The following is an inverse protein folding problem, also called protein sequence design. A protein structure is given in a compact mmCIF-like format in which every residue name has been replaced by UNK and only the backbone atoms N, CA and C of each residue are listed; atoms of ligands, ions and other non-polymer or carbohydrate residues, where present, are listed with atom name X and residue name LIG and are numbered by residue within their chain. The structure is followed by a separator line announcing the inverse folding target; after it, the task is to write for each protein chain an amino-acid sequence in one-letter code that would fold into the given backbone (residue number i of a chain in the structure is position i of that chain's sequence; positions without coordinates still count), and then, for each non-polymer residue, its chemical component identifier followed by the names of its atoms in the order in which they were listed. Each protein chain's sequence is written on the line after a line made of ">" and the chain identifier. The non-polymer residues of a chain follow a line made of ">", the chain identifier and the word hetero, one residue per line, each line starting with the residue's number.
data_IF_651699847754
#
_entry.id   IF_651699847754
#
_cell.length_a   1.000
_cell.length_b   1.000
_cell.length_c   1.000
_cell.angle_alpha   90.00
_cell.angle_beta   90.00
_cell.angle_gamma   90.00
#
_symmetry.space_group_name_H-M   'P 1'
#
loop_
_entity.id
_entity.type
_entity.pdbx_description
1 polymer ?
#
# COMPACT_ATOMS: atom_id res chain seq x y z
N UNK A 1 26.55 -23.47 -12.84
CA UNK A 1 25.69 -24.40 -13.45
C UNK A 1 24.54 -24.97 -13.09
N UNK A 2 23.85 -24.60 -14.43
CA UNK A 2 22.32 -25.06 -14.69
C UNK A 2 22.16 -26.37 -14.60
N UNK A 3 20.59 -26.47 -14.05
CA UNK A 3 20.58 -28.15 -13.29
C UNK A 3 20.42 -28.73 -14.79
N UNK A 4 20.80 -30.31 -14.22
CA UNK A 4 21.28 -31.15 -15.68
C UNK A 4 19.73 -31.33 -16.74
N UNK A 5 19.10 -31.27 -16.05
CA UNK A 5 17.65 -31.67 -16.84
C UNK A 5 17.22 -30.06 -17.87
N UNK A 6 17.80 -29.11 -17.61
CA UNK A 6 17.88 -27.69 -18.66
C UNK A 6 18.64 -28.36 -19.79
N UNK A 7 19.79 -28.88 -19.95
CA UNK A 7 20.85 -28.89 -20.93
C UNK A 7 20.90 -30.27 -21.64
N UNK A 8 19.70 -31.22 -20.98
CA UNK A 8 19.79 -32.27 -22.22
C UNK A 8 18.40 -32.24 -22.61
N UNK A 9 18.09 -32.04 -24.18
CA UNK A 9 16.55 -31.94 -24.51
C UNK A 9 16.35 -33.47 -24.67
N UNK A 10 16.57 -34.77 -24.58
CA UNK A 10 16.35 -35.55 -24.83
C UNK A 10 15.53 -36.46 -22.90
N UNK A 11 16.14 -35.28 -22.28
CA UNK A 11 15.76 -35.48 -20.89
C UNK A 11 14.43 -34.94 -20.03
N UNK A 12 14.08 -34.29 -21.30
CA UNK A 12 12.32 -33.47 -21.29
C UNK A 12 11.52 -34.12 -20.94
N UNK A 13 10.67 -34.48 -20.35
CA UNK A 13 9.63 -35.24 -20.05
C UNK A 13 8.47 -34.25 -20.26
N UNK A 14 7.60 -34.73 -21.22
CA UNK A 14 6.03 -34.12 -21.57
C UNK A 14 5.73 -34.41 -20.25
N UNK A 15 4.89 -32.99 -19.84
CA UNK A 15 3.96 -32.66 -18.53
C UNK A 15 2.60 -33.51 -19.85
N UNK A 16 2.63 -34.23 -18.47
CA UNK A 16 0.88 -35.17 -18.64
C UNK A 16 0.01 -34.19 -17.94
N UNK A 17 -1.05 -33.82 -18.08
CA UNK A 17 -2.16 -33.14 -17.52
C UNK A 17 -2.48 -33.93 -16.26
N UNK A 18 -2.49 -33.54 -15.37
CA UNK A 18 -2.93 -34.39 -13.62
C UNK A 18 -4.74 -34.37 -13.71
N UNK A 19 -5.01 -34.93 -12.50
CA UNK A 19 -6.69 -35.02 -12.55
C UNK A 19 -7.47 -33.77 -12.39
N UNK A 20 -6.66 -32.56 -12.70
CA UNK A 20 -6.82 -31.36 -12.03
C UNK A 20 -6.80 -30.69 -13.81
N UNK A 21 -6.53 -31.29 -14.53
CA UNK A 21 -6.06 -30.63 -15.74
C UNK A 21 -7.18 -29.92 -16.46
N UNK A 22 -8.51 -31.23 -16.61
CA UNK A 22 -9.89 -30.65 -17.11
C UNK A 22 -10.62 -30.03 -16.03
N UNK A 23 -10.40 -29.47 -15.38
CA UNK A 23 -11.36 -28.36 -14.48
C UNK A 23 -12.48 -28.00 -15.06
N UNK A 24 -13.68 -28.12 -15.32
CA UNK A 24 -14.39 -26.99 -15.91
C UNK A 24 -14.18 -25.86 -15.38
N UNK A 25 -14.71 -24.66 -15.80
CA UNK A 25 -14.73 -23.30 -15.95
C UNK A 25 -15.53 -23.06 -14.47
N UNK A 26 -16.33 -23.55 -13.99
CA UNK A 26 -17.61 -23.58 -12.93
C UNK A 26 -16.54 -24.29 -11.67
N UNK A 27 -15.69 -24.99 -11.72
CA UNK A 27 -14.87 -25.32 -10.57
C UNK A 27 -13.68 -24.34 -10.49
N UNK A 28 -12.91 -24.12 -11.39
CA UNK A 28 -11.71 -22.64 -11.34
C UNK A 28 -12.10 -21.63 -10.75
N UNK A 29 -13.50 -21.21 -11.26
CA UNK A 29 -14.17 -20.41 -10.41
C UNK A 29 -14.04 -20.62 -9.17
N UNK A 30 -15.16 -21.60 -8.77
CA UNK A 30 -15.44 -21.99 -7.11
C UNK A 30 -14.01 -21.86 -6.75
N UNK A 31 -13.10 -22.59 -6.91
CA UNK A 31 -11.33 -22.42 -6.46
C UNK A 31 -11.02 -20.94 -6.41
N UNK A 32 -11.01 -20.35 -7.57
CA UNK A 32 -10.74 -18.74 -7.34
C UNK A 32 -11.06 -18.14 -6.22
N UNK A 33 -12.85 -18.43 -6.03
CA UNK A 33 -13.92 -17.44 -4.65
C UNK A 33 -12.98 -17.68 -3.81
N UNK A 34 -12.91 -19.30 -3.42
CA UNK A 34 -12.27 -20.05 -2.24
C UNK A 34 -10.90 -19.25 -1.94
N UNK A 35 -10.23 -18.98 -2.82
CA UNK A 35 -9.25 -18.47 -2.45
C UNK A 35 -8.96 -17.44 -1.66
N UNK A 36 -9.45 -16.32 -2.81
CA UNK A 36 -9.88 -14.91 -2.51
C UNK A 36 -10.33 -14.71 -1.39
N UNK A 37 -11.12 -15.34 -0.87
CA UNK A 37 -11.88 -15.48 0.48
C UNK A 37 -10.66 -15.82 1.54
N UNK A 38 -10.02 -16.70 1.83
CA UNK A 38 -8.75 -16.49 2.12
C UNK A 38 -7.89 -15.34 2.49
N UNK A 39 -7.53 -15.38 1.19
CA UNK A 39 -6.77 -13.53 1.30
C UNK A 39 -7.34 -12.48 1.48
N UNK A 40 -8.53 -12.23 1.08
CA UNK A 40 -9.24 -11.06 1.52
C UNK A 40 -8.99 -10.25 3.05
N UNK A 41 -8.07 -10.57 3.67
CA UNK A 41 -7.68 -10.28 4.96
C UNK A 41 -6.64 -9.76 5.08
N UNK A 42 -5.96 -10.53 4.16
CA UNK A 42 -4.51 -9.55 4.06
C UNK A 42 -4.26 -8.61 3.03
N UNK A 43 -5.38 -8.85 2.01
CA UNK A 43 -5.94 -7.84 0.67
C UNK A 43 -6.16 -6.50 1.63
N UNK A 44 -7.04 -6.39 2.54
CA UNK A 44 -7.42 -5.29 3.42
C UNK A 44 -6.77 -4.89 3.93
N UNK A 45 -5.92 -5.42 4.74
CA UNK A 45 -4.25 -5.09 5.65
C UNK A 45 -3.75 -4.26 4.31
N UNK A 46 -2.75 -4.90 3.56
CA UNK A 46 -2.31 -4.32 2.11
C UNK A 46 -3.24 -2.56 1.59
N UNK A 47 -4.46 -2.47 1.88
CA UNK A 47 -5.22 -1.70 1.46
C UNK A 47 -4.78 -0.36 2.82
N UNK A 48 -5.05 -0.83 3.72
CA UNK A 48 -4.58 -0.07 4.85
C UNK A 48 -3.34 0.62 5.07
N UNK A 49 -2.53 -0.35 4.79
CA UNK A 49 -0.72 -0.22 5.07
C UNK A 49 -0.68 0.95 3.91
N UNK A 50 -1.27 0.41 2.81
CA UNK A 50 -0.94 1.89 1.51
C UNK A 50 -1.41 2.76 1.97
N UNK A 51 -2.86 2.97 2.57
CA UNK A 51 -3.42 4.55 3.00
C UNK A 51 -2.56 5.00 4.13
N UNK A 52 -2.07 4.86 5.14
CA UNK A 52 -1.31 4.66 6.05
C UNK A 52 0.03 5.32 5.73
N UNK A 53 0.81 4.86 4.76
CA UNK A 53 1.70 5.51 4.18
C UNK A 53 1.55 6.73 3.72
N UNK A 54 0.63 6.89 2.70
CA UNK A 54 -0.32 7.83 1.96
C UNK A 54 -0.08 8.98 2.62
N UNK A 55 -1.01 8.77 3.98
CA UNK A 55 -1.07 9.88 5.33
C UNK A 55 0.10 10.24 5.84
N UNK A 56 1.29 9.71 6.43
CA UNK A 56 1.76 9.96 6.44
C UNK A 56 3.33 10.59 5.85
N UNK A 57 3.18 10.59 4.15
CA UNK A 57 3.85 11.35 3.36
C UNK A 57 2.90 12.69 3.32
N UNK A 58 1.69 12.99 3.91
CA UNK A 58 0.98 14.16 3.27
C UNK A 58 1.20 14.60 4.89
N UNK A 59 1.60 13.68 5.88
CA UNK A 59 1.78 14.81 7.49
C UNK A 59 2.75 15.40 7.66
N UNK A 60 4.07 14.97 6.52
CA UNK A 60 5.41 15.43 6.34
C UNK A 60 5.24 16.45 5.59
N UNK A 61 4.79 16.53 4.30
CA UNK A 61 4.75 17.71 3.37
C UNK A 61 3.73 18.57 3.82
N UNK A 62 2.77 18.72 4.86
CA UNK A 62 1.96 19.64 5.41
C UNK A 62 3.02 20.34 6.93
N UNK A 63 3.67 19.39 7.72
CA UNK A 63 4.83 20.15 8.60
C UNK A 63 5.98 20.87 7.75
N UNK A 64 6.47 20.60 6.35
CA UNK A 64 7.42 21.30 6.00
C UNK A 64 6.60 22.56 5.77
N UNK A 65 5.64 22.46 4.67
CA UNK A 65 4.77 23.69 4.37
C UNK A 65 4.44 24.71 5.45
N UNK A 66 4.41 24.31 7.05
CA UNK A 66 3.69 24.84 7.92
C UNK A 66 4.97 25.42 8.19
N UNK A 67 6.11 25.09 8.33
CA UNK A 67 7.29 25.92 8.34
C UNK A 67 7.82 26.76 7.17
N UNK A 68 7.60 26.27 6.13
CA UNK A 68 8.15 27.31 4.89
C UNK A 68 7.04 28.63 5.45
N UNK A 69 5.79 28.75 5.62
CA UNK A 69 4.71 29.94 6.21
C UNK A 69 4.97 30.66 7.36
N UNK A 70 5.55 29.59 8.49
CA UNK A 70 6.47 30.62 9.23
C UNK A 70 7.50 31.11 9.02
N UNK A 71 8.27 30.96 8.04
CA UNK A 71 9.84 31.32 7.69
C UNK A 71 9.24 32.77 7.23
N UNK A 72 8.30 32.65 5.98
CA UNK A 72 7.57 33.85 5.68
C UNK A 72 6.80 34.45 6.67
N UNK A 73 6.48 34.81 7.67
CA UNK A 73 5.72 35.13 8.82
C UNK A 73 4.21 35.21 8.32
N UNK A 74 3.77 33.91 8.45
CA UNK A 74 2.55 33.61 8.28
C UNK A 74 1.65 33.92 10.18
N UNK A 75 0.85 34.01 10.57
CA UNK A 75 0.78 34.11 11.90
C UNK A 75 -0.45 32.57 11.66
N UNK A 76 -0.35 32.10 13.37
CA UNK A 76 -0.88 30.65 13.96
C UNK A 76 -2.08 30.71 13.37
N UNK A 77 -2.95 32.22 13.17
CA UNK A 77 -4.23 32.23 12.81
C UNK A 77 -4.65 31.97 11.52
N UNK A 78 -3.80 32.43 10.36
CA UNK A 78 -3.75 31.99 9.30
C UNK A 78 -3.31 30.50 8.87
N UNK A 79 -2.27 29.86 9.36
CA UNK A 79 -1.66 28.44 9.28
C UNK A 79 -3.39 27.71 10.10
N UNK A 80 -3.97 28.07 11.19
CA UNK A 80 -4.80 27.07 11.42
C UNK A 80 -5.80 27.59 10.36
N UNK A 81 -6.58 28.82 10.15
CA UNK A 81 -7.76 28.49 9.03
C UNK A 81 -7.35 27.84 7.64
N UNK A 82 -6.48 27.30 7.52
CA UNK A 82 -5.96 26.94 6.38
C UNK A 82 -5.95 25.60 6.51
N UNK A 83 -5.82 24.48 7.49
CA UNK A 83 -5.98 23.63 7.92
C UNK A 83 -6.72 23.12 8.72
N UNK A 84 -7.85 24.14 9.32
CA UNK A 84 -9.14 23.96 9.60
C UNK A 84 -9.23 23.67 11.48
N UNK A 85 -8.20 24.14 11.59
CA UNK A 85 -7.81 24.09 12.93
C UNK A 85 -7.62 25.94 13.70
N UNK A 86 -7.99 25.77 14.80
CA UNK A 86 -7.96 26.80 15.66
C UNK A 86 -6.44 27.84 15.45
N UNK A 87 -5.78 28.69 15.45
CA UNK A 87 -4.92 29.38 16.05
C UNK A 87 -4.04 28.79 17.02
N UNK A 88 -4.63 28.52 17.66
CA UNK A 88 -4.26 27.68 19.23
C UNK A 88 -3.50 26.71 18.83
N UNK A 89 -4.64 26.00 18.74
CA UNK A 89 -4.73 24.44 18.18
C UNK A 89 -3.34 24.30 17.00
N UNK A 90 -3.17 24.77 16.13
CA UNK A 90 -1.86 25.42 15.09
C UNK A 90 -0.87 25.07 15.92
N UNK A 91 -0.51 26.21 16.79
CA UNK A 91 0.32 26.50 17.09
C UNK A 91 0.50 25.24 18.26
N UNK A 92 0.13 24.70 19.60
CA UNK A 92 0.16 23.43 19.87
C UNK A 92 0.66 22.80 19.30
N UNK A 93 0.49 22.02 17.94
CA UNK A 93 0.52 21.50 17.29
C UNK A 93 2.08 21.27 16.69
N UNK A 94 2.47 22.33 15.91
CA UNK A 94 3.66 22.63 15.30
C UNK A 94 4.52 23.11 16.30
N UNK A 95 4.51 24.01 17.31
CA UNK A 95 5.62 24.43 17.92
C UNK A 95 6.51 23.61 19.14
N UNK A 96 6.07 22.45 19.26
CA UNK A 96 6.20 20.92 19.38
C UNK A 96 7.75 20.22 18.80
N UNK A 97 7.58 20.87 17.11
CA UNK A 97 7.86 20.23 16.37
C UNK A 97 9.00 21.24 15.49
N UNK A 98 8.88 22.26 15.87
CA UNK A 98 9.72 23.20 15.65
C UNK A 98 11.02 23.58 16.04
#
# INVERSE_FOLDING_TARGET
>A
MPAPELADPAARLLAVPGPWADLEAADENRVMQEWHGHIAGWQALEAVETAATRQAAAARALDVAVRAALAAGAPWADIGRATGLTGQSAAERWSARA
#
